data_IF_211680344273
#
_entry.id   IF_211680344273
#
_cell.length_a   1.000
_cell.length_b   1.000
_cell.length_c   1.000
_cell.angle_alpha   90.00
_cell.angle_beta   90.00
_cell.angle_gamma   90.00
#
_symmetry.space_group_name_H-M   'P 1'
#
loop_
_entity.id
_entity.type
_entity.pdbx_description
1 polymer ?
#
# COMPACT_ATOMS: atom_id res chain seq x y z
N UNK A 1 -49.41 -5.14 -6.94
CA UNK A 1 -48.54 -5.89 -6.96
C UNK A 1 -47.37 -5.38 -8.04
N UNK A 2 -46.38 -4.64 -7.72
CA UNK A 2 -44.83 -4.93 -8.05
C UNK A 2 -43.86 -4.70 -7.21
N UNK A 3 -43.14 -5.51 -6.77
CA UNK A 3 -42.11 -5.82 -5.88
C UNK A 3 -41.04 -4.73 -6.63
N UNK A 4 -40.29 -3.83 -6.28
CA UNK A 4 -39.27 -3.23 -6.87
C UNK A 4 -38.39 -3.76 -6.48
N UNK A 5 -37.91 -5.05 -6.60
CA UNK A 5 -36.53 -5.56 -6.33
C UNK A 5 -35.44 -5.22 -6.67
N UNK A 6 -35.14 -4.06 -5.34
CA UNK A 6 -33.99 -3.02 -5.50
C UNK A 6 -32.76 -4.27 -4.59
N UNK A 7 -31.89 -4.83 -5.46
CA UNK A 7 -31.41 -5.40 -5.14
C UNK A 7 -30.18 -4.46 -5.51
N UNK A 8 -29.32 -4.05 -4.49
CA UNK A 8 -27.94 -2.82 -4.62
C UNK A 8 -27.02 -4.30 -4.97
N UNK A 9 -26.42 -3.82 -6.80
CA UNK A 9 -25.13 -4.70 -6.83
C UNK A 9 -24.59 -3.97 -6.16
N UNK A 10 -24.07 -5.29 -5.06
CA UNK A 10 -22.88 -5.00 -4.06
C UNK A 10 -21.85 -4.48 -4.81
N UNK A 11 -21.48 -3.09 -3.95
CA UNK A 11 -20.24 -2.72 -4.10
C UNK A 11 -18.91 -3.74 -4.28
N UNK A 12 -18.65 -4.00 -5.36
CA UNK A 12 -17.12 -5.24 -5.53
C UNK A 12 -16.58 -4.38 -4.85
N UNK A 13 -15.76 -4.98 -3.71
CA UNK A 13 -14.42 -4.08 -3.18
C UNK A 13 -13.76 -4.04 -3.67
N UNK A 14 -13.57 -2.66 -4.96
CA UNK A 14 -12.43 -2.18 -5.50
C UNK A 14 -10.96 -2.98 -5.48
N UNK A 15 -10.60 -2.72 -4.41
CA UNK A 15 -9.60 -3.10 -3.61
C UNK A 15 -10.09 -3.58 -2.33
N UNK A 16 -9.25 -4.93 -2.03
CA UNK A 16 -9.28 -5.80 -0.38
C UNK A 16 -8.15 -6.71 -0.51
N UNK A 17 -7.60 -6.12 1.02
CA UNK A 17 -6.59 -6.67 1.55
C UNK A 17 -7.10 -8.03 1.88
N UNK A 18 -5.67 -8.57 1.70
CA UNK A 18 -5.58 -10.19 1.99
C UNK A 18 -4.65 -10.67 2.44
N UNK A 19 -4.37 -9.90 2.76
CA UNK A 19 -2.90 -10.31 4.44
C UNK A 19 -1.44 -9.95 3.59
N UNK A 20 -0.73 -9.94 4.89
CA UNK A 20 1.21 -10.22 4.43
C UNK A 20 1.64 -11.39 4.33
N UNK A 21 1.93 -11.83 3.05
CA UNK A 21 2.79 -12.84 2.66
C UNK A 21 3.93 -13.37 4.02
N UNK A 22 3.43 -14.03 4.77
CA UNK A 22 4.60 -14.93 5.80
C UNK A 22 5.37 -16.14 4.96
N UNK A 23 5.74 -15.97 3.51
CA UNK A 23 6.83 -16.93 3.33
C UNK A 23 8.27 -16.39 3.19
N UNK A 24 9.01 -17.26 3.74
CA UNK A 24 10.62 -17.52 3.75
C UNK A 24 10.99 -16.57 3.41
N UNK A 25 11.37 -15.40 3.64
CA UNK A 25 12.57 -14.30 3.84
C UNK A 25 13.12 -14.42 2.69
N UNK A 26 12.13 -14.02 1.09
CA UNK A 26 12.48 -13.91 0.29
C UNK A 26 12.86 -12.78 -0.28
N UNK A 27 14.66 -12.28 -0.13
CA UNK A 27 15.48 -11.33 -0.64
C UNK A 27 14.80 -9.76 0.48
N UNK A 28 14.71 -9.67 1.57
CA UNK A 28 14.58 -8.74 2.27
C UNK A 28 13.73 -7.85 1.88
N UNK A 29 12.79 -8.20 1.90
CA UNK A 29 11.21 -7.58 1.72
C UNK A 29 10.23 -8.10 2.88
N UNK A 30 9.10 -7.16 3.02
CA UNK A 30 7.79 -7.12 3.69
C UNK A 30 6.67 -7.06 2.87
N UNK A 31 6.22 -8.31 2.34
CA UNK A 31 5.16 -7.76 1.19
C UNK A 31 3.93 -8.00 1.84
N UNK A 32 2.43 -7.28 1.01
CA UNK A 32 1.36 -6.99 1.23
C UNK A 32 0.69 -7.82 -0.06
N UNK A 33 -0.30 -8.67 0.32
CA UNK A 33 -1.09 -8.87 -1.48
C UNK A 33 -2.62 -8.05 -0.90
N UNK A 34 -3.11 -7.77 -2.52
CA UNK A 34 -4.37 -7.40 -2.68
C UNK A 34 -5.27 -7.75 -3.50
N UNK A 35 -6.94 -8.37 -3.26
CA UNK A 35 -7.30 -8.32 -4.96
C UNK A 35 -7.90 -7.29 -5.00
N UNK A 36 -7.89 -7.17 -6.16
CA UNK A 36 -8.75 -5.76 -7.06
C UNK A 36 -9.33 -6.20 -8.26
N UNK A 37 -10.61 -5.31 -8.49
CA UNK A 37 -11.16 -5.22 -9.80
C UNK A 37 -10.55 -4.47 -10.74
N UNK A 38 -10.01 -4.49 -11.56
CA UNK A 38 -9.39 -3.50 -12.92
C UNK A 38 -10.33 -3.93 -14.40
N UNK A 39 -10.27 -2.86 -14.74
CA UNK A 39 -10.69 -3.09 -16.21
C UNK A 39 -12.08 -4.46 -16.53
N UNK A 40 -12.63 -4.89 -15.14
CA UNK A 40 -13.64 -6.04 -14.96
C UNK A 40 -13.19 -7.16 -14.72
N UNK A 41 -12.02 -7.48 -14.43
CA UNK A 41 -11.46 -8.57 -14.06
C UNK A 41 -10.91 -8.51 -12.74
N UNK A 42 -11.22 -9.28 -11.51
CA UNK A 42 -10.08 -9.47 -10.84
C UNK A 42 -9.08 -9.90 -10.95
N UNK A 43 -7.94 -9.18 -10.26
CA UNK A 43 -6.34 -9.92 -10.19
C UNK A 43 -5.75 -9.50 -8.58
N UNK A 44 -4.82 -9.87 -8.80
CA UNK A 44 -3.64 -9.74 -7.24
C UNK A 44 -2.85 -8.67 -7.60
N UNK A 45 -2.63 -8.01 -6.39
CA UNK A 45 -1.95 -7.03 -6.48
C UNK A 45 -0.67 -7.32 -5.44
N UNK A 46 0.58 -6.99 -5.53
CA UNK A 46 1.51 -7.35 -4.35
C UNK A 46 2.28 -6.30 -4.78
N UNK A 47 1.89 -5.45 -3.02
CA UNK A 47 3.61 -4.50 -2.50
C UNK A 47 4.21 -5.19 -1.47
N UNK A 48 5.22 -4.74 -1.35
CA UNK A 48 6.65 -4.58 -0.80
C UNK A 48 6.80 -3.38 -0.20
N UNK A 49 7.73 -3.65 1.10
CA UNK A 49 8.73 -2.38 1.44
C UNK A 49 10.08 -3.55 1.97
N UNK A 50 11.13 -3.02 1.47
CA UNK A 50 12.73 -3.52 1.62
C UNK A 50 12.63 -2.96 3.18
N UNK A 51 13.65 -3.87 3.74
CA UNK A 51 13.69 -4.49 5.07
C UNK A 51 14.74 -3.37 5.64
N UNK A 52 15.51 -2.57 4.89
CA UNK A 52 16.77 -1.80 4.80
C UNK A 52 16.16 -0.92 5.56
N UNK A 53 14.63 -0.40 4.82
CA UNK A 53 13.74 1.29 5.04
C UNK A 53 12.83 0.75 6.31
N UNK A 54 12.92 -0.78 6.31
CA UNK A 54 12.13 -0.69 7.69
C UNK A 54 12.80 -0.73 8.63
N UNK A 55 14.14 -1.20 8.64
CA UNK A 55 15.32 -1.00 9.76
C UNK A 55 15.55 0.34 9.90
N UNK A 56 15.69 1.30 8.77
CA UNK A 56 15.66 2.94 9.26
C UNK A 56 14.47 3.58 10.10
N UNK A 57 13.63 2.59 9.79
CA UNK A 57 12.33 3.57 10.09
C UNK A 57 12.36 2.60 12.28
N UNK A 58 13.26 1.77 12.40
CA UNK A 58 13.25 0.82 13.58
C UNK A 58 12.26 -0.08 13.58
N UNK A 59 11.71 -0.89 12.55
CA UNK A 59 10.75 -2.01 12.68
C UNK A 59 11.55 -3.15 13.54
N UNK A 60 12.87 -3.44 13.11
CA UNK A 60 13.59 -4.52 13.98
C UNK A 60 13.83 -4.74 15.31
N UNK A 61 13.87 -3.12 15.80
CA UNK A 61 14.36 -2.36 17.07
C UNK A 61 13.33 -2.75 18.11
N UNK A 62 13.30 -3.33 18.97
CA UNK A 62 12.20 -3.85 20.25
C UNK A 62 11.10 -2.61 20.21
N UNK A 63 9.33 -3.65 19.63
CA UNK A 63 8.55 -2.71 19.63
C UNK A 63 8.00 -1.42 20.37
N UNK A 64 8.81 -0.53 20.11
CA UNK A 64 8.64 1.14 19.98
C UNK A 64 6.94 0.96 20.25
N UNK A 65 5.70 1.42 21.13
CA UNK A 65 4.90 1.45 21.39
C UNK A 65 4.01 2.72 20.62
N UNK A 66 5.14 3.59 19.68
CA UNK A 66 4.30 4.69 18.54
C UNK A 66 4.64 4.12 17.23
N UNK A 67 4.97 3.45 17.11
CA UNK A 67 4.90 2.38 15.42
C UNK A 67 3.42 1.62 15.16
N UNK A 68 3.06 2.16 14.03
CA UNK A 68 1.68 1.19 13.71
C UNK A 68 2.58 -0.32 13.35
N UNK A 69 1.26 -1.06 13.44
CA UNK A 69 1.70 -2.89 13.15
C UNK A 69 2.11 -2.26 11.51
N UNK A 70 3.18 -3.25 11.41
CA UNK A 70 3.39 -3.46 9.53
C UNK A 70 2.56 -4.06 9.12
N UNK A 71 1.44 -4.78 9.22
CA UNK A 71 -0.25 -4.92 8.70
C UNK A 71 -0.56 -3.46 8.10
N UNK A 72 -0.81 -2.34 9.33
CA UNK A 72 -1.42 -0.98 8.91
C UNK A 72 -0.64 -0.25 8.22
N UNK A 73 0.96 -0.32 8.52
CA UNK A 73 1.31 0.23 6.98
C UNK A 73 1.33 0.06 5.55
N UNK A 74 2.35 -1.59 5.72
CA UNK A 74 1.56 -1.82 4.91
C UNK A 74 -0.17 -2.01 3.65
N UNK A 75 -0.88 -1.91 5.18
CA UNK A 75 -2.42 -1.54 3.80
C UNK A 75 -2.82 -0.31 3.50
N UNK A 76 -2.19 0.58 4.11
CA UNK A 76 -2.33 2.06 3.94
C UNK A 76 -1.24 2.31 2.74
N UNK A 77 0.15 1.76 2.87
CA UNK A 77 0.28 2.26 1.37
C UNK A 77 -0.11 1.45 -0.27
N UNK A 78 -0.78 0.55 0.34
CA UNK A 78 -1.45 -0.23 -0.55
C UNK A 78 -2.78 0.42 -1.27
N UNK A 79 -3.20 0.56 -0.13
CA UNK A 79 -4.85 1.46 -0.48
C UNK A 79 -4.30 2.61 -1.21
N UNK A 80 -3.30 3.95 -0.74
CA UNK A 80 -2.98 4.78 -0.88
C UNK A 80 -2.52 4.78 -2.92
N UNK A 81 -1.38 3.78 -2.63
CA UNK A 81 -0.70 3.49 -4.09
C UNK A 81 -2.00 2.99 -5.27
N UNK A 82 -2.97 2.31 -5.27
CA UNK A 82 -4.04 1.70 -5.79
C UNK A 82 -4.63 3.24 -6.15
N UNK A 83 -4.97 3.84 -4.87
CA UNK A 83 -6.13 5.26 -5.39
C UNK A 83 -5.71 6.36 -6.39
N UNK A 84 -4.11 6.21 -6.48
CA UNK A 84 -3.00 7.10 -7.28
C UNK A 84 -3.54 6.25 -8.45
N UNK A 85 -3.08 5.03 -8.92
CA UNK A 85 -3.02 4.22 -9.84
C UNK A 85 -4.34 4.81 -11.12
N UNK A 86 -5.34 4.62 -9.55
CA UNK A 86 -6.70 4.56 -10.53
C UNK A 86 -7.11 6.07 -10.77
N UNK A 87 -6.70 6.92 -10.43
CA UNK A 87 -6.63 8.26 -10.54
C UNK A 87 -6.46 8.43 -12.05
N UNK A 88 -4.69 8.14 -12.03
CA UNK A 88 -3.81 7.87 -13.11
C UNK A 88 -4.80 7.57 -14.29
N UNK A 89 -5.60 6.57 -13.53
CA UNK A 89 -6.18 5.12 -15.25
C UNK A 89 -4.94 4.51 -15.64
N UNK A 90 -3.80 3.97 -14.57
CA UNK A 90 -2.61 3.41 -15.42
C UNK A 90 -3.38 2.20 -14.32
N UNK A 91 -3.24 1.08 -14.63
CA UNK A 91 -2.88 -0.56 -13.97
C UNK A 91 -1.95 -0.52 -13.06
N UNK A 92 -2.21 -0.76 -11.99
CA UNK A 92 -1.89 -1.27 -11.11
C UNK A 92 -0.60 -2.71 -10.99
N UNK A 93 0.29 -1.98 -10.93
CA UNK A 93 1.23 -3.66 -10.77
C UNK A 93 2.15 -3.25 -9.53
N UNK A 94 2.54 -4.99 -9.29
CA UNK A 94 3.16 -4.78 -8.37
C UNK A 94 4.33 -3.90 -7.82
N UNK A 95 4.58 -3.37 -6.52
CA UNK A 95 5.54 -2.42 -6.88
C UNK A 95 6.49 -2.90 -5.01
N UNK A 96 7.73 -2.75 -4.99
CA UNK A 96 8.68 -2.81 -4.13
C UNK A 96 8.85 -1.05 -3.65
N UNK A 97 8.40 -0.61 -2.49
CA UNK A 97 8.72 0.53 -1.98
C UNK A 97 10.30 0.40 -1.26
N UNK A 98 11.29 1.22 -1.90
CA UNK A 98 12.60 1.95 -1.14
C UNK A 98 12.62 2.88 -0.40
N UNK A 99 13.50 2.95 0.18
CA UNK A 99 14.06 4.50 0.58
C UNK A 99 13.79 5.47 0.12
N UNK A 100 14.10 5.59 -1.58
CA UNK A 100 14.10 6.80 -2.44
C UNK A 100 12.31 6.59 -2.15
N UNK A 101 11.44 5.86 -2.52
CA UNK A 101 9.92 6.55 -2.46
C UNK A 101 9.57 6.88 -1.28
N UNK A 102 10.46 7.81 -0.18
CA UNK A 102 9.99 8.15 1.37
C UNK A 102 10.89 9.22 1.48
N UNK A 103 11.89 9.44 0.78
CA UNK A 103 12.99 11.31 0.51
C UNK A 103 11.60 12.28 0.92
N UNK A 104 11.76 13.32 1.77
CA UNK A 104 11.47 14.74 1.47
C UNK A 104 12.27 15.57 0.31
N UNK A 105 11.87 16.74 0.08
CA UNK A 105 12.63 17.63 -0.75
C UNK A 105 14.22 18.04 -0.52
N UNK A 106 14.19 18.16 0.90
CA UNK A 106 16.27 17.87 1.03
C UNK A 106 16.72 16.63 0.99
N UNK A 107 16.02 15.26 0.90
CA UNK A 107 17.01 14.33 -0.02
C UNK A 107 17.14 13.57 1.77
N UNK A 108 16.14 13.80 2.93
CA UNK A 108 16.27 12.91 4.17
C UNK A 108 14.95 11.96 4.03
N UNK A 109 15.21 10.85 5.10
CA UNK A 109 13.93 9.89 5.12
C UNK A 109 12.95 10.72 6.00
N UNK A 110 11.97 10.12 5.30
CA UNK A 110 10.77 10.72 6.35
C UNK A 110 10.37 10.19 7.18
N UNK A 111 10.34 10.48 8.46
CA UNK A 111 9.70 9.32 9.76
C UNK A 111 8.26 8.89 9.60
N UNK A 112 8.16 7.27 10.12
CA UNK A 112 7.44 6.55 9.75
C UNK A 112 6.40 7.17 10.47
N UNK A 113 6.03 8.05 11.67
CA UNK A 113 4.59 9.16 12.11
C UNK A 113 4.35 9.72 10.99
N UNK A 114 5.14 10.32 10.58
CA UNK A 114 4.79 11.54 9.30
C UNK A 114 4.48 10.80 8.07
N UNK A 115 4.73 9.58 7.45
CA UNK A 115 4.48 8.98 6.72
C UNK A 115 2.87 8.51 7.15
N UNK A 116 2.77 7.66 8.17
CA UNK A 116 1.46 7.46 8.64
C UNK A 116 0.88 8.89 8.29
N UNK A 117 1.12 9.48 8.89
CA UNK A 117 -0.27 10.88 9.00
C UNK A 117 -0.45 11.72 7.77
N UNK A 118 0.49 11.50 6.53
CA UNK A 118 0.50 11.73 4.72
C UNK A 118 -0.72 10.80 4.58
N UNK A 119 -0.41 9.23 5.08
CA UNK A 119 -1.35 8.44 4.23
C UNK A 119 -2.55 8.48 4.52
N UNK A 120 -2.68 8.42 5.91
CA UNK A 120 -4.52 9.10 6.49
C UNK A 120 -5.27 10.34 5.95
N UNK A 121 -4.01 11.24 5.67
CA UNK A 121 -4.61 12.34 5.56
C UNK A 121 -4.47 12.71 3.61
N UNK A 122 -4.01 11.48 2.92
CA UNK A 122 -3.94 11.40 1.88
C UNK A 122 -3.03 12.57 0.80
N UNK A 123 -2.50 13.04 1.82
CA UNK A 123 -1.44 14.05 1.28
C UNK A 123 0.12 13.30 0.98
N UNK A 124 0.58 12.23 0.73
CA UNK A 124 1.73 11.36 0.25
C UNK A 124 1.01 11.54 -0.92
N UNK A 125 2.09 11.26 -1.83
CA UNK A 125 2.15 10.98 -3.44
C UNK A 125 3.32 9.44 -3.12
N UNK A 126 2.90 8.47 -3.74
CA UNK A 126 3.52 7.37 -3.83
C UNK A 126 3.79 6.96 -5.40
N UNK A 127 3.38 7.32 -6.54
CA UNK A 127 3.36 7.25 -7.36
C UNK A 127 4.96 7.33 -7.91
N UNK A 128 5.30 6.12 -8.89
CA UNK A 128 6.58 5.68 -9.28
C UNK A 128 6.99 7.37 -10.01
N UNK A 129 8.27 7.58 -10.05
CA UNK A 129 8.91 8.16 -10.92
C UNK A 129 8.90 7.44 -12.55
N UNK A 130 8.31 7.86 -13.27
CA UNK A 130 8.26 7.21 -14.61
C UNK A 130 9.56 6.61 -15.49
N UNK A 131 10.14 5.31 -14.63
CA UNK A 131 11.50 4.92 -15.68
C UNK A 131 10.89 4.41 -16.98
N UNK A 132 11.18 5.65 -17.48
CA UNK A 132 11.16 5.77 -19.22
C UNK A 132 12.62 4.56 -19.50
#
# INVERSE_FOLDING_TARGET
MTEVDQNPKSNEEVLKFLGIATKPHMGGVEMAAFSINWGGKTRRLSISLEDDLLDEWGYNIAHHEEMPPLTELLQLIGTRYFQESESLQEEPHGYIFTKNDFLDAAGNLISIQKVVENLKAQTMTLHRPHRF
#
